data_IF_956858223035
#
_entry.id   IF_956858223035
#
_cell.length_a   1.000
_cell.length_b   1.000
_cell.length_c   1.000
_cell.angle_alpha   90.00
_cell.angle_beta   90.00
_cell.angle_gamma   90.00
#
_symmetry.space_group_name_H-M   'P 1'
#
loop_
_entity.id
_entity.type
_entity.pdbx_description
1 polymer ?
#
# COMPACT_ATOMS: atom_id res chain seq x y z
N UNK A 1 4.42 10.63 17.10
CA UNK A 1 4.28 10.10 15.90
C UNK A 1 3.62 10.89 14.83
N UNK A 2 4.63 11.19 13.87
CA UNK A 2 4.14 12.24 12.79
C UNK A 2 2.99 11.93 12.15
N UNK A 3 1.98 12.88 11.47
CA UNK A 3 0.97 11.82 10.75
C UNK A 3 1.50 12.37 9.00
N UNK A 4 1.06 11.56 8.26
CA UNK A 4 1.53 11.68 7.03
C UNK A 4 0.00 11.76 6.58
N UNK A 5 -0.18 13.57 5.69
CA UNK A 5 -1.29 13.21 4.74
C UNK A 5 -1.18 12.98 3.29
N UNK A 6 -1.86 11.83 2.71
CA UNK A 6 -2.17 11.58 1.35
C UNK A 6 -2.93 12.42 0.93
N UNK A 7 -3.32 13.13 -0.23
CA UNK A 7 -4.14 13.31 -1.28
C UNK A 7 -4.42 12.43 -2.21
N UNK A 8 -4.61 11.43 -2.39
CA UNK A 8 -5.21 10.72 -3.33
C UNK A 8 -5.79 11.16 -5.06
N UNK A 9 -6.82 12.12 -4.81
CA UNK A 9 -7.09 12.93 -6.14
C UNK A 9 -5.70 13.37 -6.69
N UNK A 10 -4.78 13.48 -6.07
CA UNK A 10 -3.63 14.11 -6.88
C UNK A 10 -2.81 13.20 -7.11
N UNK A 11 -3.03 11.89 -6.85
CA UNK A 11 -1.81 11.00 -7.32
C UNK A 11 -2.08 10.96 -9.14
N UNK A 12 -0.91 10.62 -9.61
CA UNK A 12 -0.99 10.09 -11.32
C UNK A 12 -0.91 8.93 -11.27
N UNK A 13 -0.16 7.85 -9.89
CA UNK A 13 0.47 6.53 -10.17
C UNK A 13 1.68 6.40 -10.75
N UNK A 14 2.59 7.49 -10.41
CA UNK A 14 3.80 7.02 -11.19
C UNK A 14 4.76 6.51 -10.58
N UNK A 15 4.70 5.81 -9.12
CA UNK A 15 5.10 4.89 -8.73
C UNK A 15 6.78 5.37 -7.85
N UNK A 16 6.86 6.58 -7.95
CA UNK A 16 8.39 7.01 -7.48
C UNK A 16 8.47 6.90 -6.52
N UNK A 17 7.58 7.10 -5.77
CA UNK A 17 7.67 6.82 -4.19
C UNK A 17 8.06 5.09 -4.06
N UNK A 18 7.54 4.23 -4.41
CA UNK A 18 8.46 3.00 -3.96
C UNK A 18 9.47 2.70 -4.70
N UNK A 19 10.05 3.46 -5.75
CA UNK A 19 11.71 3.42 -6.39
C UNK A 19 12.03 4.17 -5.10
N UNK A 20 11.77 5.32 -5.20
CA UNK A 20 12.98 6.03 -3.93
C UNK A 20 13.13 5.49 -2.76
N UNK A 21 11.68 4.32 -2.19
CA UNK A 21 11.67 4.20 -0.70
C UNK A 21 12.69 2.33 -0.96
N UNK A 22 12.58 2.08 -1.76
CA UNK A 22 12.88 0.80 -2.45
C UNK A 22 14.42 1.01 -2.27
N UNK A 23 15.53 2.14 -2.85
CA UNK A 23 16.21 2.62 -3.39
C UNK A 23 17.37 2.59 -1.94
N UNK A 24 16.76 3.61 -1.00
CA UNK A 24 17.08 3.73 0.22
C UNK A 24 17.20 2.90 0.80
N UNK A 25 16.59 1.23 1.12
CA UNK A 25 16.64 0.57 2.04
C UNK A 25 16.66 -0.65 0.85
N UNK A 26 16.91 -0.91 -0.16
CA UNK A 26 17.67 -2.07 -0.46
C UNK A 26 19.01 -1.69 -1.00
N UNK A 27 19.80 -2.24 -0.87
CA UNK A 27 21.24 -1.91 -1.09
C UNK A 27 21.63 -2.10 -2.83
N UNK A 28 22.03 -0.77 -3.39
CA UNK A 28 22.18 -1.28 -4.95
C UNK A 28 21.18 -1.52 -5.47
N UNK A 29 20.28 -1.64 -5.12
CA UNK A 29 19.14 -2.35 -6.26
C UNK A 29 17.63 -1.19 -5.99
N UNK A 30 16.75 -1.45 -6.95
CA UNK A 30 15.42 -0.74 -7.04
C UNK A 30 14.67 -1.99 -7.41
N UNK A 31 13.89 -2.37 -6.00
CA UNK A 31 13.34 -2.96 -6.20
C UNK A 31 11.77 -2.82 -5.20
N UNK A 32 10.57 -2.35 -5.50
CA UNK A 32 9.53 -1.75 -5.34
C UNK A 32 8.80 -2.56 -4.54
N UNK A 33 9.14 -4.05 -5.03
CA UNK A 33 8.16 -4.95 -3.72
C UNK A 33 8.77 -4.90 -2.71
N UNK A 34 9.96 -4.20 -2.14
CA UNK A 34 10.27 -4.23 -0.77
C UNK A 34 10.65 -2.71 -0.18
N UNK A 35 9.72 -1.98 -1.17
CA UNK A 35 8.94 -0.26 -0.56
C UNK A 35 8.10 -0.49 0.58
N UNK A 36 8.30 0.52 1.21
CA UNK A 36 7.38 0.41 2.36
C UNK A 36 6.47 1.14 2.60
N UNK A 37 6.40 1.53 1.09
CA UNK A 37 4.55 1.99 0.44
C UNK A 37 4.59 1.30 -0.54
N UNK A 38 3.11 1.23 -1.30
CA UNK A 38 2.52 0.78 -2.63
C UNK A 38 1.49 1.86 -2.85
N UNK A 39 1.16 1.69 -4.02
CA UNK A 39 0.33 2.72 -4.87
C UNK A 39 -0.61 1.61 -5.45
N UNK A 40 -1.76 1.48 -4.76
CA UNK A 40 -2.99 0.55 -5.14
C UNK A 40 -4.02 1.32 -5.73
N UNK A 41 -4.52 0.84 -6.91
CA UNK A 41 -5.10 1.36 -7.59
C UNK A 41 -6.68 0.74 -7.91
N UNK A 42 -7.81 1.34 -7.75
CA UNK A 42 -8.96 0.80 -7.70
C UNK A 42 -10.08 1.83 -8.86
N UNK A 43 -10.23 1.48 -9.23
CA UNK A 43 -11.14 2.07 -10.74
C UNK A 43 -9.70 3.09 -11.12
N UNK A 44 -10.16 4.15 -11.81
CA UNK A 44 -9.08 5.61 -12.19
C UNK A 44 -8.34 6.10 -11.32
N UNK A 45 -8.58 5.55 -9.89
CA UNK A 45 -7.67 6.44 -9.05
C UNK A 45 -6.44 5.92 -8.25
N UNK A 46 -5.84 6.34 -7.59
CA UNK A 46 -4.31 5.86 -7.37
C UNK A 46 -4.54 6.19 -5.57
N UNK A 47 -3.77 5.22 -4.74
CA UNK A 47 -3.78 5.10 -3.49
C UNK A 47 -2.69 4.74 -2.80
N UNK A 48 -1.95 5.68 -2.67
CA UNK A 48 -0.73 5.77 -1.96
C UNK A 48 -1.13 4.91 -0.32
N UNK A 49 -0.32 3.54 -0.27
CA UNK A 49 -0.85 2.86 1.27
C UNK A 49 0.97 3.01 1.64
N UNK A 50 1.36 3.22 2.75
CA UNK A 50 2.31 2.78 3.71
C UNK A 50 1.83 1.61 5.27
N UNK A 51 3.43 0.79 4.60
CA UNK A 51 3.24 -0.08 5.88
C UNK A 51 2.78 0.17 7.31
N UNK A 52 2.01 -1.11 7.65
CA UNK A 52 2.15 -0.59 8.73
C UNK A 52 2.12 -1.70 9.67
N UNK A 53 1.71 -2.07 10.84
CA UNK A 53 2.34 -3.01 12.13
C UNK A 53 1.97 -4.29 11.37
N UNK A 54 3.01 -5.24 12.04
CA UNK A 54 3.02 -7.31 11.02
C UNK A 54 1.72 -7.63 12.15
N UNK A 55 1.19 -8.69 11.77
CA UNK A 55 0.19 -9.37 12.29
C UNK A 55 0.39 -10.87 11.70
N UNK A 56 0.38 -11.54 12.79
CA UNK A 56 0.48 -12.79 12.75
C UNK A 56 -0.35 -13.88 11.79
N UNK A 57 -1.78 -12.95 12.17
CA UNK A 57 -3.21 -13.45 11.80
C UNK A 57 -3.56 -12.90 10.44
N UNK A 58 -4.28 -13.70 9.61
CA UNK A 58 -5.63 -12.79 8.64
C UNK A 58 -6.68 -12.53 9.55
N UNK A 59 -7.47 -11.33 8.92
CA UNK A 59 -9.34 -11.62 9.52
C UNK A 59 -9.72 -12.40 9.15
N UNK A 60 -10.81 -12.69 9.95
CA UNK A 60 -12.02 -13.71 9.42
C UNK A 60 -12.99 -13.48 8.55
N UNK A 61 -12.91 -12.17 8.66
CA UNK A 61 -14.10 -11.36 7.51
C UNK A 61 -12.91 -10.08 6.60
N UNK A 62 -13.30 -10.10 5.12
CA UNK A 62 -12.85 -8.98 4.54
C UNK A 62 -13.68 -8.22 4.34
N UNK A 63 -13.31 -7.37 3.87
CA UNK A 63 -14.26 -6.00 3.93
C UNK A 63 -14.15 -5.29 2.12
N UNK A 64 -14.77 -5.22 1.37
CA UNK A 64 -15.04 -4.86 0.61
C UNK A 64 -16.41 -3.66 0.46
N UNK A 65 -15.98 -2.54 0.35
CA UNK A 65 -17.18 -1.01 0.64
C UNK A 65 -17.50 -0.37 -0.97
N UNK A 66 -18.68 -0.19 -0.88
CA UNK A 66 -19.08 0.63 -1.75
C UNK A 66 -18.98 2.35 -1.39
N UNK A 67 -18.49 3.24 -1.90
CA UNK A 67 -18.39 4.69 -1.66
C UNK A 67 -18.91 5.30 -2.97
N UNK A 68 -20.32 6.03 -3.24
CA UNK A 68 -20.05 6.34 -4.72
C UNK A 68 -20.40 5.50 -5.46
N UNK A 69 -19.71 5.58 -6.41
CA UNK A 69 -20.18 4.54 -8.07
C UNK A 69 -19.25 3.49 -7.99
N UNK A 70 -18.09 3.61 -6.81
CA UNK A 70 -16.78 3.11 -6.56
C UNK A 70 -16.73 1.70 -5.69
N UNK A 71 -16.25 0.85 -6.05
CA UNK A 71 -15.76 -0.69 -5.05
C UNK A 71 -14.42 -0.42 -5.07
N UNK A 72 -14.16 -0.48 -3.11
CA UNK A 72 -12.44 -0.41 -2.95
C UNK A 72 -12.47 -1.89 -2.23
N UNK A 73 -11.48 -2.49 -2.69
CA UNK A 73 -11.09 -3.65 -1.41
C UNK A 73 -9.90 -3.17 -0.35
N UNK A 74 -10.64 -3.06 0.66
CA UNK A 74 -10.28 -2.76 2.09
C UNK A 74 -8.66 -3.47 2.71
N UNK A 75 -8.62 -4.97 1.77
CA UNK A 75 -7.24 -5.49 1.98
C UNK A 75 -6.04 -4.44 0.51
N UNK A 76 -6.77 -3.81 0.29
CA UNK A 76 -5.91 -3.27 -0.66
C UNK A 76 -5.13 -2.27 0.17
N UNK A 77 -5.99 -1.47 0.68
CA UNK A 77 -5.91 0.27 1.33
C UNK A 77 -5.37 -0.15 2.91
N UNK A 78 -5.89 -1.64 3.20
CA UNK A 78 -4.85 -1.86 4.60
C UNK A 78 -3.13 -2.02 4.62
N UNK A 79 -2.90 -0.74 6.04
CA UNK A 79 -1.78 -0.67 5.99
C UNK A 79 -0.31 -2.23 6.89
N UNK A 80 -1.35 -3.25 7.24
CA UNK A 80 -0.67 -4.06 7.97
C UNK A 80 -0.34 -5.11 6.78
N UNK A 81 1.50 -5.32 7.82
CA UNK A 81 1.90 -6.46 6.78
C UNK A 81 1.48 -7.79 7.01
N UNK A 82 0.92 -8.50 6.40
CA UNK A 82 -0.58 -9.61 6.61
C UNK A 82 -0.40 -11.15 5.83
N UNK A 83 -0.66 -12.05 6.52
CA UNK A 83 0.14 -13.02 5.67
C UNK A 83 -0.70 -13.12 4.15
N UNK A 84 -1.93 -12.67 4.44
CA UNK A 84 -2.93 -12.61 3.70
C UNK A 84 -2.86 -11.90 1.98
N UNK A 85 -1.29 -11.16 2.35
CA UNK A 85 -1.47 -10.09 1.32
C UNK A 85 0.37 -10.24 0.69
N UNK A 86 0.64 -10.18 -0.33
CA UNK A 86 2.05 -10.14 -0.93
C UNK A 86 2.73 -9.54 -1.58
N UNK A 87 2.15 -7.97 -0.12
CA UNK A 87 2.69 -6.71 -0.16
C UNK A 87 3.25 -6.44 1.46
N UNK A 88 3.88 -5.67 1.60
CA UNK A 88 4.93 -5.12 3.05
C UNK A 88 6.07 -6.37 3.77
N UNK A 89 6.18 -7.66 2.87
CA UNK A 89 6.69 -8.33 3.51
C UNK A 89 8.11 -8.20 3.50
N UNK A 90 8.73 -7.85 4.39
CA UNK A 90 10.11 -8.13 4.93
C UNK A 90 10.64 -9.37 4.46
N UNK A 91 11.11 -9.96 3.21
CA UNK A 91 11.73 -11.43 3.27
C UNK A 91 13.31 -10.60 2.32
#
# INVERSE_FOLDING_TARGET
MPRIKIDYTKCTGCRHCETACSLNHVANTVNPRRARIRVMKEGDQYFPVIAGPFVDAACTSKQTIVIGDQTYDMCALCRASCPQKPYFIEA
#
